data_IF_447156272800
#
_entry.id   IF_447156272800
#
_cell.length_a   1.000
_cell.length_b   1.000
_cell.length_c   1.000
_cell.angle_alpha   90.00
_cell.angle_beta   90.00
_cell.angle_gamma   90.00
#
_symmetry.space_group_name_H-M   'P 1'
#
loop_
_entity.id
_entity.type
_entity.pdbx_description
1 polymer ?
#
# COMPACT_ATOMS: atom_id res chain seq x y z
N UNK A 1 -15.30 4.06 -8.00
CA UNK A 1 -14.32 2.98 -8.14
C UNK A 1 -13.18 3.38 -8.10
N UNK A 2 -12.14 3.78 -7.40
CA UNK A 2 -10.37 3.62 -7.95
C UNK A 2 -10.49 2.30 -8.28
N UNK A 3 -9.62 2.38 -9.36
CA UNK A 3 -9.40 1.28 -9.95
C UNK A 3 -8.02 1.30 -8.94
N UNK A 4 -7.26 0.31 -8.57
CA UNK A 4 -6.53 -0.01 -8.14
C UNK A 4 -5.67 -1.05 -8.72
N UNK A 5 -4.12 -1.10 -9.66
CA UNK A 5 -3.69 -1.91 -10.01
C UNK A 5 -2.03 -1.83 -9.61
N UNK A 6 -1.71 -3.27 -9.89
CA UNK A 6 0.04 -3.46 -9.65
C UNK A 6 0.92 -2.70 -9.85
N UNK A 7 0.33 -1.06 -10.94
CA UNK A 7 1.34 -0.47 -11.77
C UNK A 7 0.51 0.65 -11.27
N UNK A 8 -0.12 1.03 -10.08
CA UNK A 8 -0.56 2.10 -9.14
C UNK A 8 0.42 2.34 -8.30
N UNK A 9 0.76 3.75 -8.10
CA UNK A 9 1.96 4.74 -7.24
C UNK A 9 1.00 4.74 -6.09
N UNK A 10 2.23 4.06 -5.51
CA UNK A 10 2.15 4.00 -4.01
C UNK A 10 1.58 5.37 -3.28
N UNK A 11 2.34 5.99 -3.29
CA UNK A 11 2.22 7.06 -2.84
C UNK A 11 1.17 8.15 -2.95
N UNK A 12 0.35 7.99 -4.36
CA UNK A 12 -0.54 8.76 -5.01
C UNK A 12 -1.78 8.08 -4.08
N UNK A 13 -1.86 6.68 -4.08
CA UNK A 13 -2.75 6.30 -3.29
C UNK A 13 -3.18 6.52 -1.52
N UNK A 14 -1.87 6.70 -1.38
CA UNK A 14 -1.40 8.10 0.43
C UNK A 14 -1.58 8.93 0.68
N UNK A 15 -1.57 9.62 -0.54
CA UNK A 15 -2.08 11.11 -0.76
C UNK A 15 -3.55 11.18 -0.99
N UNK A 16 -4.27 10.73 -1.85
CA UNK A 16 -5.76 10.24 -1.50
C UNK A 16 -6.47 9.56 -0.71
N UNK A 17 -6.04 9.05 0.07
CA UNK A 17 -6.10 8.28 0.71
C UNK A 17 -5.12 8.49 2.27
N UNK A 18 -5.38 9.30 3.29
CA UNK A 18 -4.35 9.54 4.44
C UNK A 18 -3.98 8.45 5.51
N UNK A 19 -5.54 7.91 5.74
CA UNK A 19 -5.60 6.72 6.75
C UNK A 19 -5.50 5.58 6.28
N UNK A 20 -5.17 5.07 4.96
CA UNK A 20 -4.90 3.89 4.05
C UNK A 20 -3.58 3.11 4.58
N UNK A 21 -2.83 4.05 5.13
CA UNK A 21 -1.07 3.98 5.56
C UNK A 21 -1.75 3.19 6.96
N UNK A 22 -2.34 3.83 7.60
CA UNK A 22 -2.50 3.64 8.69
C UNK A 22 -3.39 1.98 8.99
N UNK A 23 -4.77 1.63 8.39
CA UNK A 23 -5.68 0.54 8.10
C UNK A 23 -4.97 -0.36 7.71
N UNK A 24 -3.82 -0.49 6.60
CA UNK A 24 -2.91 -1.26 6.68
C UNK A 24 -2.52 -2.22 7.16
N UNK A 25 -1.60 -1.43 8.45
CA UNK A 25 -1.10 -2.03 9.31
C UNK A 25 -1.82 -2.21 10.20
N UNK A 26 -2.97 -2.08 10.63
CA UNK A 26 -3.90 -2.56 11.74
C UNK A 26 -4.35 -3.87 11.24
N UNK A 27 -4.29 -4.09 8.98
CA UNK A 27 -5.07 -5.19 8.70
C UNK A 27 -4.08 -6.40 8.24
N UNK A 28 -2.63 -5.89 8.23
CA UNK A 28 -1.56 -6.68 8.10
C UNK A 28 -1.14 -6.21 8.88
N UNK A 29 -0.18 -6.96 9.50
CA UNK A 29 1.44 -6.25 10.19
C UNK A 29 2.77 -6.26 9.06
N UNK A 30 2.53 -7.07 7.84
CA UNK A 30 3.88 -6.70 7.01
C UNK A 30 4.01 -5.45 7.05
N UNK A 31 2.47 -4.61 6.91
CA UNK A 31 2.93 -3.35 6.48
C UNK A 31 3.18 -2.29 7.10
N UNK A 32 3.84 -2.70 8.44
CA UNK A 32 4.28 -2.06 9.59
C UNK A 32 5.78 -1.20 8.93
N UNK A 33 6.71 -1.65 7.72
CA UNK A 33 7.44 -1.43 7.04
C UNK A 33 7.30 0.21 6.36
N UNK A 34 6.06 0.48 6.20
CA UNK A 34 5.35 1.68 5.12
C UNK A 34 5.33 2.59 6.45
N UNK A 35 4.88 2.43 7.57
CA UNK A 35 5.19 3.66 8.43
C UNK A 35 6.07 4.03 9.24
N UNK A 36 7.76 3.23 8.59
CA UNK A 36 8.80 3.98 9.68
C UNK A 36 9.34 4.58 8.10
N UNK A 37 10.50 5.87 8.81
CA UNK A 37 10.52 7.26 8.18
C UNK A 37 11.29 6.80 6.48
N UNK A 38 12.34 5.09 6.85
CA UNK A 38 13.24 3.95 6.02
C UNK A 38 12.55 4.16 4.79
N UNK A 39 10.83 3.22 5.50
CA UNK A 39 10.10 2.90 4.41
C UNK A 39 9.38 3.69 3.63
N UNK A 40 9.49 4.95 3.86
CA UNK A 40 8.36 6.41 3.50
C UNK A 40 9.89 6.79 2.37
N UNK A 41 10.97 6.82 2.43
CA UNK A 41 11.81 7.12 1.35
C UNK A 41 12.07 5.96 0.43
N UNK A 42 12.20 4.99 0.92
CA UNK A 42 12.43 3.59 0.50
C UNK A 42 11.28 3.35 -0.92
N UNK A 43 9.94 3.74 -1.05
CA UNK A 43 8.84 3.20 -1.13
C UNK A 43 8.12 4.84 -2.21
N UNK A 44 9.07 5.53 -2.93
CA UNK A 44 8.59 7.43 -2.22
C UNK A 44 8.40 7.23 -3.91
N UNK A 45 8.80 6.15 -4.41
CA UNK A 45 8.46 6.40 -6.30
C UNK A 45 7.59 4.94 -6.18
N UNK A 46 7.59 3.79 -5.47
CA UNK A 46 7.16 2.64 -5.32
C UNK A 46 5.78 2.90 -6.29
N UNK A 47 5.45 1.60 -7.15
CA UNK A 47 4.32 0.91 -7.22
C UNK A 47 3.85 -0.51 -6.41
N UNK A 48 2.37 -0.79 -6.20
CA UNK A 48 2.12 -1.84 -5.74
C UNK A 48 3.16 -3.27 -6.08
N UNK A 49 3.29 -3.09 -6.90
CA UNK A 49 4.35 -5.08 -7.48
C UNK A 49 5.26 -4.76 -6.38
N UNK A 50 6.11 -3.23 -6.35
CA UNK A 50 7.17 -3.17 -5.70
C UNK A 50 7.13 -3.10 -4.17
N UNK A 51 5.82 -2.88 -3.73
CA UNK A 51 5.44 -2.52 -1.86
C UNK A 51 5.66 -3.89 -1.97
N UNK A 52 4.98 -4.97 -2.59
CA UNK A 52 4.40 -6.32 -2.26
C UNK A 52 6.04 -7.27 -2.19
N UNK A 53 6.78 -6.97 -2.87
CA UNK A 53 8.18 -7.31 -2.97
C UNK A 53 8.55 -7.36 -1.31
N UNK A 54 8.69 -5.92 -1.03
CA UNK A 54 9.00 -4.98 0.71
C UNK A 54 8.30 -6.01 1.63
N UNK A 55 7.15 -6.32 1.62
CA UNK A 55 6.36 -6.97 2.53
C UNK A 55 6.33 -7.99 2.46
N UNK A 56 6.79 -8.62 2.13
CA UNK A 56 6.64 -10.22 1.20
C UNK A 56 5.40 -10.71 1.35
N UNK A 57 4.57 -10.27 -0.02
CA UNK A 57 3.12 -10.91 -0.11
C UNK A 57 3.26 -11.02 -1.67
N UNK A 58 2.18 -11.80 -2.29
CA UNK A 58 1.86 -11.42 -3.85
C UNK A 58 1.42 -10.16 -3.91
N UNK A 59 1.69 -9.95 -5.36
CA UNK A 59 1.11 -8.85 -5.69
C UNK A 59 -0.13 -8.54 -5.81
N UNK A 60 -1.14 -9.47 -6.01
CA UNK A 60 -2.42 -10.07 -6.37
C UNK A 60 -2.83 -9.82 -4.55
N UNK A 61 -2.43 -10.16 -3.55
CA UNK A 61 -3.03 -10.33 -2.31
C UNK A 61 -2.82 -8.54 -1.83
N UNK A 62 -1.73 -7.99 -2.11
CA UNK A 62 -1.18 -6.53 -1.57
C UNK A 62 -2.29 -5.73 -2.56
N UNK A 63 -2.62 -5.70 -3.99
CA UNK A 63 -3.62 -4.80 -4.80
C UNK A 63 -5.02 -5.55 -4.19
N UNK A 64 -5.27 -6.68 -3.97
CA UNK A 64 -6.87 -6.66 -2.69
C UNK A 64 -6.72 -6.05 -1.65
N UNK A 65 -5.45 -5.69 -0.56
CA UNK A 65 -6.02 -5.74 0.26
C UNK A 65 -5.72 -3.84 0.01
N UNK A 66 -5.00 -3.15 -1.09
CA UNK A 66 -5.19 -1.90 -0.94
C UNK A 66 -7.15 -1.46 -1.79
N UNK A 67 -7.11 -2.31 -2.84
CA UNK A 67 -8.59 -2.63 -3.07
C UNK A 67 -9.73 -2.18 -2.15
N UNK A 68 -9.58 -3.45 -1.21
CA UNK A 68 -10.40 -3.73 -0.19
C UNK A 68 -10.47 -2.56 0.69
N UNK A 69 -10.18 -2.07 1.15
CA UNK A 69 -9.92 -0.48 2.35
C UNK A 69 -10.19 0.40 1.13
N UNK A 70 -9.58 1.10 0.35
CA UNK A 70 -9.96 1.79 -0.65
C UNK A 70 -11.62 2.31 -0.80
N UNK A 71 -12.21 0.79 -1.34
CA UNK A 71 -13.71 0.62 -1.95
C UNK A 71 -14.33 0.74 -0.47
N UNK A 72 -13.68 0.90 0.88
CA UNK A 72 -14.50 0.64 2.32
C UNK A 72 -14.86 2.30 3.21
N UNK A 73 -13.29 3.32 2.05
CA UNK A 73 -13.82 4.81 2.45
C UNK A 73 -15.50 5.11 1.63
#
# INVERSE_FOLDING_TARGET
MVEVTSESKYMDLLNEFPLLKTDLVKKNYKFKFLVTPMGKISLWEANLAEVSQKVELSVEETVSLFSELINSY
#
